data_IF_548008068118
#
_entry.id   IF_548008068118
#
_cell.length_a   1.000
_cell.length_b   1.000
_cell.length_c   1.000
_cell.angle_alpha   90.00
_cell.angle_beta   90.00
_cell.angle_gamma   90.00
#
_symmetry.space_group_name_H-M   'P 1'
#
loop_
_entity.id
_entity.type
_entity.pdbx_description
1 polymer ?
#
# COMPACT_ATOMS: atom_id res chain seq x y z
N UNK A 1 15.16 7.72 -19.70
CA UNK A 1 14.23 9.37 -20.25
C UNK A 1 12.75 8.44 -20.37
N UNK A 2 12.50 7.62 -21.43
CA UNK A 2 11.45 7.14 -22.23
C UNK A 2 10.47 6.50 -20.26
N UNK A 3 11.31 5.76 -19.76
CA UNK A 3 10.84 4.87 -18.34
C UNK A 3 10.25 6.09 -17.77
N UNK A 4 10.82 7.29 -17.51
CA UNK A 4 10.56 8.13 -16.33
C UNK A 4 9.31 9.04 -16.81
N UNK A 5 9.16 9.09 -18.11
CA UNK A 5 7.93 9.48 -18.67
C UNK A 5 6.62 8.74 -18.55
N UNK A 6 7.25 7.34 -18.93
CA UNK A 6 5.65 6.32 -18.67
C UNK A 6 5.62 6.35 -17.19
N UNK A 7 5.92 6.53 -16.58
CA UNK A 7 5.67 6.18 -14.78
C UNK A 7 5.14 7.45 -14.19
N UNK A 8 5.61 8.54 -15.08
CA UNK A 8 5.03 9.46 -14.35
C UNK A 8 3.85 10.29 -15.10
N UNK A 9 3.07 9.50 -15.86
CA UNK A 9 2.47 9.86 -16.50
C UNK A 9 1.18 8.58 -16.61
N UNK A 10 1.77 7.20 -15.63
CA UNK A 10 0.86 6.49 -14.54
C UNK A 10 0.70 6.43 -13.61
N UNK A 11 1.28 7.34 -12.85
CA UNK A 11 1.22 7.64 -11.44
C UNK A 11 0.34 8.93 -11.70
N UNK A 12 0.03 10.31 -12.63
CA UNK A 12 -0.91 10.93 -12.81
C UNK A 12 -2.12 10.15 -13.17
N UNK A 13 -2.02 9.57 -14.05
CA UNK A 13 -3.14 8.45 -14.41
C UNK A 13 -4.16 8.07 -12.71
N UNK A 14 -3.53 7.40 -12.14
CA UNK A 14 -3.68 6.69 -10.75
C UNK A 14 -4.41 7.95 -9.71
N UNK A 15 -3.53 9.11 -9.79
CA UNK A 15 -4.62 10.16 -8.83
C UNK A 15 -5.19 10.37 -9.19
N UNK A 16 -5.79 10.30 -10.26
CA UNK A 16 -7.25 10.78 -11.00
C UNK A 16 -8.17 9.82 -10.59
N UNK A 17 -7.92 8.64 -10.61
CA UNK A 17 -8.33 7.29 -10.46
C UNK A 17 -9.27 7.28 -8.73
N UNK A 18 -8.72 8.18 -8.31
CA UNK A 18 -8.79 8.17 -6.74
C UNK A 18 -9.41 9.32 -6.34
N UNK A 19 -9.54 10.48 -7.14
CA UNK A 19 -10.39 11.60 -7.44
C UNK A 19 -11.50 11.59 -7.70
N UNK A 20 -12.25 10.82 -8.72
CA UNK A 20 -13.26 10.59 -9.72
C UNK A 20 -14.44 10.35 -8.37
N UNK A 21 -15.67 11.43 -8.35
CA UNK A 21 -16.84 11.08 -7.74
C UNK A 21 -17.38 9.88 -8.04
N UNK A 22 -17.74 9.43 -9.36
CA UNK A 22 -18.36 8.47 -10.37
C UNK A 22 -17.62 7.23 -9.77
N UNK A 23 -18.27 6.03 -9.36
CA UNK A 23 -17.41 4.74 -9.32
C UNK A 23 -17.31 4.12 -10.68
N UNK A 24 -18.09 4.65 -11.65
CA UNK A 24 -18.10 4.29 -12.67
C UNK A 24 -16.88 4.75 -13.32
N UNK A 25 -16.63 5.47 -13.00
CA UNK A 25 -15.30 6.68 -13.68
C UNK A 25 -13.98 6.52 -13.09
N UNK A 26 -14.03 6.40 -11.75
CA UNK A 26 -13.60 5.54 -10.95
C UNK A 26 -12.46 4.00 -11.85
N UNK A 27 -13.43 3.13 -11.90
CA UNK A 27 -13.05 2.03 -12.72
C UNK A 27 -12.61 1.54 -14.40
N UNK A 28 -12.48 3.10 -14.79
CA UNK A 28 -12.49 3.35 -16.28
C UNK A 28 -10.82 3.65 -16.29
N UNK A 29 -10.57 4.45 -15.48
CA UNK A 29 -9.33 5.00 -15.09
C UNK A 29 -7.99 4.35 -15.02
N UNK A 30 -8.18 3.19 -14.42
CA UNK A 30 -7.39 2.08 -14.49
C UNK A 30 -6.78 1.78 -16.65
N UNK A 31 -7.47 1.95 -17.50
CA UNK A 31 -7.32 1.42 -18.77
C UNK A 31 -5.62 2.14 -19.01
N UNK A 32 -5.65 3.26 -19.12
CA UNK A 32 -4.57 4.07 -19.42
C UNK A 32 -3.48 3.67 -18.76
N UNK A 33 -3.66 3.48 -17.31
CA UNK A 33 -2.48 3.33 -16.45
C UNK A 33 -1.91 1.67 -17.16
N UNK A 34 -2.60 1.13 -17.46
CA UNK A 34 -2.17 -0.72 -17.73
C UNK A 34 -1.61 -0.53 -18.76
N UNK A 35 -1.99 0.16 -19.43
CA UNK A 35 -1.19 0.54 -20.96
C UNK A 35 0.25 1.22 -21.10
N UNK A 36 -0.02 1.91 -20.03
CA UNK A 36 1.46 2.88 -19.79
C UNK A 36 1.96 1.86 -19.21
N UNK A 37 1.60 0.62 -18.44
CA UNK A 37 2.80 -0.32 -17.46
C UNK A 37 3.22 -1.63 -18.50
N UNK A 38 2.22 -1.79 -19.45
CA UNK A 38 2.38 -2.62 -20.50
C UNK A 38 3.55 -2.45 -21.80
N UNK A 39 3.83 -1.17 -22.07
CA UNK A 39 4.76 -0.45 -22.22
C UNK A 39 6.09 -0.29 -21.80
N UNK A 40 5.76 0.00 -20.37
CA UNK A 40 6.71 -0.13 -19.66
C UNK A 40 7.64 -1.68 -19.43
N UNK A 41 6.73 -2.67 -19.43
CA UNK A 41 7.29 -4.00 -19.44
C UNK A 41 7.79 -4.10 -20.84
N UNK A 42 7.23 -3.69 -22.09
CA UNK A 42 7.75 -4.52 -23.20
C UNK A 42 9.17 -3.55 -23.85
N UNK A 43 9.51 -2.32 -22.66
CA UNK A 43 10.75 -1.71 -22.75
C UNK A 43 11.76 -2.37 -22.07
N UNK A 44 11.25 -3.49 -20.81
CA UNK A 44 11.92 -4.12 -20.22
C UNK A 44 12.59 -5.26 -20.71
N UNK A 45 12.00 -5.81 -21.55
CA UNK A 45 11.91 -6.67 -22.30
C UNK A 45 11.56 -8.01 -22.00
N UNK A 46 10.18 -7.92 -21.43
CA UNK A 46 9.31 -8.75 -20.67
C UNK A 46 7.94 -9.44 -21.77
N UNK A 47 8.59 -9.82 -22.95
CA UNK A 47 7.41 -10.11 -23.97
C UNK A 47 5.87 -11.03 -23.80
N UNK A 48 6.78 -11.93 -22.98
CA UNK A 48 5.37 -12.59 -22.84
C UNK A 48 4.16 -11.89 -21.59
N UNK A 49 4.58 -10.89 -20.77
CA UNK A 49 3.84 -10.28 -19.59
C UNK A 49 3.18 -9.43 -20.64
N UNK A 50 3.80 -8.30 -21.08
CA UNK A 50 3.55 -7.47 -22.17
C UNK A 50 2.04 -7.98 -22.69
N UNK A 51 2.01 -8.91 -22.96
CA UNK A 51 0.81 -9.89 -24.29
C UNK A 51 -0.55 -9.48 -23.28
N UNK A 52 -0.06 -10.64 -22.14
CA UNK A 52 -1.14 -11.27 -21.23
C UNK A 52 -1.84 -10.13 -20.04
N UNK A 53 -0.81 -9.19 -20.01
CA UNK A 53 -1.15 -8.22 -18.87
C UNK A 53 -2.38 -7.28 -19.26
N UNK A 54 -2.78 -6.61 -20.08
CA UNK A 54 -3.86 -6.38 -20.77
C UNK A 54 -4.63 -6.96 -20.63
N UNK A 55 -4.49 -8.60 -21.56
CA UNK A 55 -5.85 -9.49 -21.50
C UNK A 55 -6.43 -9.50 -19.91
N UNK A 56 -5.69 -9.87 -19.24
CA UNK A 56 -6.19 -10.64 -17.82
C UNK A 56 -6.86 -9.06 -17.06
N UNK A 57 -6.05 -8.27 -16.85
CA UNK A 57 -6.42 -6.65 -16.64
C UNK A 57 -7.58 -5.94 -16.87
N UNK A 58 -7.84 -5.65 -17.88
CA UNK A 58 -8.67 -4.89 -18.97
C UNK A 58 -9.67 -5.85 -18.93
N UNK A 59 -9.53 -7.12 -19.33
CA UNK A 59 -10.43 -8.31 -20.19
C UNK A 59 -11.27 -8.80 -19.06
N UNK A 60 -10.78 -9.07 -18.06
CA UNK A 60 -10.81 -10.10 -16.72
C UNK A 60 -11.44 -9.00 -15.50
N UNK A 61 -10.20 -8.44 -15.25
CA UNK A 61 -10.56 -7.43 -13.51
C UNK A 61 -11.58 -6.02 -14.21
N UNK A 62 -11.04 -5.78 -15.18
CA UNK A 62 -12.06 -4.10 -14.99
C UNK A 62 -13.37 -4.67 -15.59
N UNK A 63 -13.43 -5.78 -16.45
CA UNK A 63 -14.87 -6.03 -16.91
C UNK A 63 -15.82 -6.32 -15.66
N UNK A 64 -15.24 -7.51 -14.89
CA UNK A 64 -15.40 -7.81 -13.55
C UNK A 64 -16.12 -6.73 -12.29
N UNK A 65 -14.73 -5.66 -12.34
CA UNK A 65 -15.29 -5.26 -11.45
C UNK A 65 -16.45 -3.77 -12.18
N UNK A 66 -16.67 -3.80 -13.61
CA UNK A 66 -17.59 -2.35 -14.20
C UNK A 66 -19.26 -3.35 -13.82
N UNK A 67 -19.38 -4.83 -13.59
CA UNK A 67 -20.66 -5.32 -13.61
C UNK A 67 -20.70 -5.33 -12.03
N UNK A 68 -19.69 -5.39 -11.49
CA UNK A 68 -20.00 -5.03 -9.60
C UNK A 68 -20.81 -3.61 -9.29
N UNK A 69 -19.90 -2.67 -9.94
CA UNK A 69 -20.09 -1.37 -10.19
C UNK A 69 -21.18 -0.70 -10.36
N UNK A 70 -21.52 -1.41 -11.25
CA UNK A 70 -22.93 -0.97 -11.98
C UNK A 70 -24.12 -1.58 -11.16
N UNK A 71 -24.04 -2.85 -10.78
CA UNK A 71 -25.11 -3.79 -10.47
C UNK A 71 -25.03 -2.72 -8.59
N UNK A 72 -24.16 -2.56 -8.35
CA UNK A 72 -23.73 -1.73 -6.92
C UNK A 72 -24.31 -0.28 -6.99
N UNK A 73 -25.72 0.03 -7.06
CA UNK A 73 -25.86 1.34 -7.15
C UNK A 73 -25.49 2.11 -5.88
N UNK A 74 -24.76 3.00 -6.00
CA UNK A 74 -23.91 4.14 -5.10
C UNK A 74 -24.67 5.12 -4.95
N UNK A 75 -25.42 5.81 -3.81
CA UNK A 75 -26.46 7.25 -3.64
C UNK A 75 -25.01 8.16 -2.89
N UNK A 76 -24.25 8.63 -3.59
CA UNK A 76 -23.24 9.81 -3.57
C UNK A 76 -24.09 10.98 -2.82
N UNK A 77 -25.03 10.71 -2.11
CA UNK A 77 -25.82 12.04 -1.42
C UNK A 77 -25.46 11.71 -0.14
N UNK A 78 -25.13 13.50 0.31
CA UNK A 78 -25.08 13.98 1.90
C UNK A 78 -23.53 12.85 2.69
N UNK A 79 -23.07 12.27 2.45
CA UNK A 79 -21.42 12.05 2.84
C UNK A 79 -20.31 13.25 3.52
N UNK A 80 -21.03 14.82 2.25
CA UNK A 80 -19.81 15.42 2.03
C UNK A 80 -19.82 16.34 2.94
N UNK A 81 -20.65 17.19 4.19
CA UNK A 81 -20.98 17.80 4.71
C UNK A 81 -19.52 17.11 6.40
N UNK A 82 -20.15 16.24 6.47
CA UNK A 82 -19.25 15.16 7.75
C UNK A 82 -18.00 14.89 7.17
N UNK A 83 -17.72 14.27 5.93
CA UNK A 83 -16.44 13.64 5.82
C UNK A 83 -15.66 14.96 5.36
N UNK A 84 -16.01 16.05 4.82
CA UNK A 84 -14.74 17.91 5.00
C UNK A 84 -14.58 17.90 6.28
N UNK A 85 -15.90 17.93 7.46
CA UNK A 85 -15.28 18.26 8.51
C UNK A 85 -14.26 17.05 9.14
N UNK A 86 -13.93 15.81 9.12
CA UNK A 86 -13.05 14.91 9.08
C UNK A 86 -11.84 14.78 8.42
N UNK A 87 -11.98 15.45 7.21
CA UNK A 87 -10.54 15.79 6.59
C UNK A 87 -9.33 16.25 7.46
N UNK A 88 -9.64 17.49 7.95
CA UNK A 88 -8.81 18.04 8.99
C UNK A 88 -7.99 17.21 10.02
N UNK A 89 -8.82 16.19 10.37
CA UNK A 89 -8.42 15.32 11.49
C UNK A 89 -7.70 14.39 10.95
N UNK A 90 -8.04 13.06 9.79
CA UNK A 90 -7.54 12.43 9.60
C UNK A 90 -5.95 13.15 8.54
N UNK A 91 -6.34 14.05 8.06
CA UNK A 91 -4.71 15.16 7.68
C UNK A 91 -3.63 15.10 9.00
N UNK A 92 -4.28 15.44 10.52
CA UNK A 92 -3.29 15.96 11.23
C UNK A 92 -2.39 14.22 11.81
N UNK A 93 -3.62 13.28 11.69
CA UNK A 93 -3.31 11.84 12.33
C UNK A 93 -2.75 11.31 11.06
N UNK A 94 -2.55 11.94 10.15
CA UNK A 94 -1.62 11.10 8.41
C UNK A 94 -0.41 11.65 8.98
N UNK A 95 -0.46 12.90 9.44
CA UNK A 95 0.75 13.75 8.96
C UNK A 95 1.81 12.96 10.73
N UNK A 96 1.32 13.48 11.59
CA UNK A 96 2.37 12.56 12.56
C UNK A 96 2.37 11.15 12.12
N UNK A 97 1.68 10.11 12.02
CA UNK A 97 1.93 8.90 11.16
C UNK A 97 3.18 8.63 10.66
N UNK A 98 3.52 9.57 9.81
CA UNK A 98 3.94 9.96 8.74
C UNK A 98 5.25 9.99 9.07
N UNK A 99 5.41 11.01 9.95
CA UNK A 99 6.58 11.90 10.82
C UNK A 99 6.80 11.07 11.90
N UNK A 100 6.23 9.92 12.89
CA UNK A 100 6.87 9.03 13.71
C UNK A 100 7.75 8.13 12.44
N UNK A 101 7.08 7.69 11.38
CA UNK A 101 7.78 6.45 10.22
C UNK A 101 9.15 6.74 9.98
N UNK A 102 9.33 8.18 9.83
CA UNK A 102 10.40 8.45 8.96
C UNK A 102 11.46 8.97 10.20
N UNK A 103 10.95 9.55 11.39
CA UNK A 103 11.63 9.19 12.60
C UNK A 103 12.07 7.66 13.19
N UNK A 104 11.23 7.04 13.24
CA UNK A 104 11.56 5.60 13.63
C UNK A 104 13.06 5.08 12.74
N UNK A 105 12.80 5.35 10.94
CA UNK A 105 13.60 4.80 9.83
C UNK A 105 14.96 5.68 10.42
N UNK A 106 15.03 6.89 10.64
CA UNK A 106 16.18 7.93 10.92
C UNK A 106 17.27 6.99 12.36
N UNK A 107 16.23 6.79 12.98
CA UNK A 107 16.87 5.98 14.44
C UNK A 107 17.53 4.57 14.16
N UNK A 108 17.89 4.35 13.06
CA UNK A 108 18.32 3.04 12.72
C UNK A 108 19.66 2.74 13.76
N UNK A 109 19.74 3.30 15.06
CA UNK A 109 20.73 3.07 16.39
C UNK A 109 19.52 2.89 17.36
N UNK A 110 18.27 2.19 17.26
CA UNK A 110 17.65 1.62 18.33
C UNK A 110 18.81 0.28 18.97
N UNK A 111 19.55 0.73 19.67
CA UNK A 111 20.45 -0.80 20.39
C UNK A 111 18.82 -1.21 21.09
N UNK A 112 18.53 -2.36 20.79
CA UNK A 112 17.26 -2.93 21.36
C UNK A 112 17.74 -3.09 23.29
N UNK A 113 17.21 -2.03 23.49
CA UNK A 113 17.26 -2.06 25.34
C UNK A 113 16.89 -3.70 25.69
N UNK A 114 18.10 -4.59 26.22
CA UNK A 114 18.71 -5.25 26.92
C UNK A 114 17.84 -5.71 28.45
N UNK A 115 16.21 -5.73 27.78
CA UNK A 115 15.35 -5.63 28.63
C UNK A 115 15.21 -7.08 28.77
N UNK A 116 15.76 -8.47 29.79
CA UNK A 116 15.42 -9.38 30.19
C UNK A 116 16.40 -10.77 29.72
N UNK A 117 17.86 -10.15 30.22
CA UNK A 117 19.11 -11.05 30.70
C UNK A 117 19.44 -11.21 31.78
N UNK A 118 18.76 -10.62 32.53
CA UNK A 118 19.33 -10.53 34.17
C UNK A 118 18.18 -10.76 35.40
N UNK A 119 17.35 -11.28 34.70
CA UNK A 119 16.30 -11.72 35.78
C UNK A 119 16.31 -13.22 35.38
N UNK A 120 17.19 -13.61 34.84
CA UNK A 120 16.80 -15.62 34.25
C UNK A 120 18.27 -16.26 34.68
N UNK A 121 19.22 -15.26 34.39
CA UNK A 121 20.26 -15.76 35.24
C UNK A 121 20.55 -16.16 36.52
N UNK A 122 19.86 -15.00 37.62
CA UNK A 122 19.84 -15.24 38.99
C UNK A 122 18.78 -16.70 39.61
N UNK A 123 18.12 -17.22 38.39
CA UNK A 123 17.32 -17.85 38.87
C UNK A 123 18.15 -19.77 37.95
N UNK A 124 19.20 -19.46 37.36
CA UNK A 124 19.89 -20.46 36.22
C UNK A 124 21.41 -20.70 37.26
N UNK A 125 21.54 -20.16 38.61
CA UNK A 125 23.20 -20.16 38.99
C UNK A 125 22.66 -20.74 40.45
N UNK A 126 21.18 -21.22 41.26
CA UNK A 126 20.66 -21.42 42.40
C UNK A 126 20.64 -22.90 41.78
N UNK A 127 20.46 -23.47 40.79
CA UNK A 127 19.77 -25.14 40.43
C UNK A 127 20.57 -25.97 39.90
N UNK A 128 22.37 -25.62 40.12
CA UNK A 128 23.45 -26.32 39.49
C UNK A 128 24.31 -26.68 40.38
N UNK A 129 23.87 -26.49 42.17
CA UNK A 129 25.21 -27.16 43.00
C UNK A 129 24.37 -28.07 43.55
N UNK A 130 23.22 -28.42 43.16
CA UNK A 130 22.37 -30.01 44.12
C UNK A 130 22.66 -31.46 42.87
N UNK A 131 23.15 -31.40 42.23
CA UNK A 131 23.07 -32.04 40.81
C UNK A 131 24.77 -32.99 40.81
N UNK A 132 25.60 -32.70 41.46
CA UNK A 132 27.46 -32.75 41.48
C UNK A 132 27.23 -33.69 42.69
N UNK A 133 26.08 -33.85 43.20
CA UNK A 133 26.49 -34.78 44.69
C UNK A 133 25.32 -36.05 44.72
N UNK A 134 25.50 -36.34 44.23
CA UNK A 134 25.11 -37.91 44.13
C UNK A 134 25.68 -39.01 43.13
#
# INVERSE_FOLDING_TARGET
MMLSVLSSLALVSGLMVVRAKNPVHSVLFPIPVFRNTSGLLLLLGLDFFAMIFPVVHIGAIVVSFLFVVMMFHIQVAEIHEEVLRYLPVSGTIGLIFWWEMFFILDNESIPLLPTQRKAIQSTNQEYVEEEDKN
#
